data_IF_592884677532
#
_entry.id   IF_592884677532
#
_cell.length_a   1.000
_cell.length_b   1.000
_cell.length_c   1.000
_cell.angle_alpha   90.00
_cell.angle_beta   90.00
_cell.angle_gamma   90.00
#
_symmetry.space_group_name_H-M   'P 1'
#
loop_
_entity.id
_entity.type
_entity.pdbx_description
1 polymer ?
#
# COMPACT_ATOMS: atom_id res chain seq x y z
N UNK A 1 6.23 -17.24 -14.45
CA UNK A 1 6.07 -16.22 -14.61
C UNK A 1 5.24 -15.31 -15.67
N UNK A 2 5.41 -14.40 -15.81
CA UNK A 2 3.97 -13.65 -16.60
C UNK A 2 5.59 -12.92 -17.75
N UNK A 3 5.02 -13.43 -18.91
CA UNK A 3 5.39 -13.08 -20.27
C UNK A 3 5.75 -12.29 -20.76
N UNK A 4 3.94 -11.61 -20.53
CA UNK A 4 3.63 -10.26 -21.45
C UNK A 4 4.74 -9.43 -20.97
N UNK A 5 5.43 -8.28 -21.93
CA UNK A 5 6.32 -7.21 -22.15
C UNK A 5 5.45 -6.07 -21.23
N UNK A 6 4.36 -5.86 -21.93
CA UNK A 6 3.12 -5.29 -21.71
C UNK A 6 3.10 -4.68 -19.78
N UNK A 7 3.00 -5.94 -19.25
CA UNK A 7 2.82 -5.94 -17.85
C UNK A 7 4.57 -5.59 -16.98
N UNK A 8 5.30 -5.62 -17.84
CA UNK A 8 6.77 -4.94 -16.91
C UNK A 8 6.83 -3.33 -17.43
N UNK A 9 6.46 -2.89 -18.37
CA UNK A 9 6.40 -1.51 -18.87
C UNK A 9 5.73 -1.15 -17.41
N UNK A 10 4.24 -1.55 -16.90
CA UNK A 10 3.68 -1.15 -15.62
C UNK A 10 4.17 -1.45 -14.64
N UNK A 11 4.70 -2.63 -14.38
CA UNK A 11 5.04 -3.48 -12.94
C UNK A 11 6.05 -2.89 -12.41
N UNK A 12 7.84 -2.82 -13.74
CA UNK A 12 8.89 -2.19 -12.86
C UNK A 12 8.70 -0.62 -12.39
N UNK A 13 8.05 0.66 -12.92
CA UNK A 13 8.06 1.86 -12.54
C UNK A 13 6.99 1.38 -11.38
N UNK A 14 5.72 1.22 -11.05
CA UNK A 14 5.15 0.57 -9.99
C UNK A 14 6.07 -0.10 -8.49
N UNK A 15 6.49 -1.53 -9.24
CA UNK A 15 7.67 -1.99 -7.70
C UNK A 15 8.91 -0.57 -7.50
N UNK A 16 8.97 -0.18 -8.16
CA UNK A 16 10.21 1.40 -7.65
C UNK A 16 9.52 2.36 -7.14
N UNK A 17 8.49 2.55 -7.93
CA UNK A 17 7.91 3.90 -6.74
C UNK A 17 7.34 3.26 -5.49
N UNK A 18 7.18 2.02 -5.35
CA UNK A 18 7.12 1.02 -4.06
C UNK A 18 7.99 1.45 -3.03
N UNK A 19 8.48 0.80 -3.73
CA UNK A 19 10.23 0.56 -2.82
C UNK A 19 10.97 2.27 -2.59
N UNK A 20 10.62 3.37 -3.20
CA UNK A 20 11.05 4.82 -3.09
C UNK A 20 9.96 5.44 -1.95
N UNK A 21 8.54 4.78 -2.02
CA UNK A 21 7.68 5.43 -0.67
C UNK A 21 8.48 4.30 1.06
N UNK A 22 8.76 3.02 0.59
CA UNK A 22 9.54 2.42 1.52
C UNK A 22 10.83 3.16 1.99
N UNK A 23 11.78 3.41 1.31
CA UNK A 23 12.60 4.54 1.43
C UNK A 23 12.64 5.57 2.05
N UNK A 24 11.47 5.73 2.55
CA UNK A 24 11.20 7.12 3.02
C UNK A 24 10.46 8.55 2.44
N UNK A 25 10.49 8.18 1.12
CA UNK A 25 9.40 9.50 0.57
C UNK A 25 8.37 9.75 0.41
N UNK A 26 7.34 8.38 1.29
CA UNK A 26 6.07 8.17 1.89
C UNK A 26 5.16 7.33 1.31
N UNK A 27 4.40 6.93 1.81
CA UNK A 27 3.61 6.19 1.60
C UNK A 27 2.33 6.22 0.23
N UNK A 28 2.49 7.58 0.03
CA UNK A 28 1.30 7.39 -0.97
C UNK A 28 2.03 7.06 -2.84
N UNK A 29 3.07 6.82 -2.61
CA UNK A 29 3.93 5.70 -3.84
C UNK A 29 3.48 4.42 -4.03
N UNK A 30 3.62 4.47 -2.88
CA UNK A 30 2.80 2.26 -2.76
C UNK A 30 1.48 2.38 -3.28
N UNK A 31 0.54 3.45 -3.20
CA UNK A 31 -0.78 3.25 -3.51
C UNK A 31 -1.28 2.86 -5.41
N UNK A 32 0.00 3.54 -5.43
CA UNK A 32 -0.02 3.57 -7.06
C UNK A 32 0.07 2.23 -8.06
N UNK A 33 1.03 0.95 -6.98
CA UNK A 33 1.56 0.15 -7.62
C UNK A 33 0.20 -0.91 -7.75
N UNK A 34 -0.44 -1.17 -7.14
CA UNK A 34 -1.86 -2.00 -7.92
C UNK A 34 -2.62 -1.40 -8.88
N UNK A 35 -2.96 0.07 -8.70
CA UNK A 35 -3.59 0.60 -10.12
C UNK A 35 -2.57 0.56 -11.08
N UNK A 36 -1.35 0.32 -11.16
CA UNK A 36 -0.35 0.39 -12.74
C UNK A 36 -0.47 -0.82 -12.72
N UNK A 37 -0.16 -1.82 -11.99
CA UNK A 37 -0.30 -3.08 -12.29
C UNK A 37 -1.34 -3.98 -12.83
N UNK A 38 -2.51 -3.35 -12.65
CA UNK A 38 -3.69 -3.98 -13.03
C UNK A 38 -4.38 -3.06 -14.18
N UNK A 39 -3.45 -2.83 -14.93
CA UNK A 39 -3.90 -2.28 -16.11
C UNK A 39 -3.02 -3.23 -17.00
N UNK A 40 -2.84 -4.26 -16.53
CA UNK A 40 -2.24 -5.56 -17.31
C UNK A 40 -2.74 -6.44 -16.95
N UNK A 41 -2.50 -7.22 -15.88
CA UNK A 41 -3.18 -7.87 -14.84
C UNK A 41 -4.55 -7.69 -13.92
N UNK A 42 -5.11 -8.80 -13.18
CA UNK A 42 -6.64 -8.71 -12.37
C UNK A 42 -5.80 -7.70 -11.12
N UNK A 43 -6.60 -6.97 -10.54
CA UNK A 43 -5.95 -6.16 -9.58
C UNK A 43 -5.49 -7.11 -8.25
N UNK A 44 -6.02 -8.38 -7.80
CA UNK A 44 -5.81 -9.78 -6.88
C UNK A 44 -4.65 -10.07 -7.14
N UNK A 45 -4.40 -9.89 -8.65
CA UNK A 45 -2.37 -10.84 -9.05
C UNK A 45 -1.58 -9.63 -8.85
N UNK A 46 -1.88 -8.63 -9.34
CA UNK A 46 -1.22 -7.47 -9.18
C UNK A 46 -0.85 -7.41 -7.41
N UNK A 47 -1.81 -7.53 -6.55
CA UNK A 47 -1.42 -7.71 -4.99
C UNK A 47 -0.79 -8.52 -4.45
N UNK A 48 -0.67 -9.93 -5.45
CA UNK A 48 0.01 -10.83 -5.13
C UNK A 48 1.22 -10.89 -5.54
N UNK A 49 1.54 -10.67 -6.49
CA UNK A 49 2.79 -10.43 -6.92
C UNK A 49 3.65 -9.11 -6.13
N UNK A 50 3.21 -8.28 -5.45
CA UNK A 50 3.83 -7.15 -4.86
C UNK A 50 4.05 -7.81 -3.57
N UNK A 51 3.09 -8.27 -3.37
CA UNK A 51 3.14 -8.95 -1.33
C UNK A 51 4.56 -9.76 -0.78
N UNK A 52 5.43 -10.74 -2.20
CA UNK A 52 6.56 -11.23 -1.32
C UNK A 52 7.82 -10.02 -1.70
N UNK A 53 7.38 -9.09 -2.89
CA UNK A 53 8.11 -7.87 -2.70
C UNK A 53 8.64 -6.80 -1.48
N UNK A 54 7.07 -6.21 -0.94
CA UNK A 54 6.77 -5.95 0.05
C UNK A 54 7.43 -6.61 1.31
N UNK A 55 7.28 -7.83 1.38
CA UNK A 55 7.87 -8.32 2.79
C UNK A 55 9.80 -8.11 2.69
N UNK A 56 9.84 -8.76 1.49
CA UNK A 56 11.61 -7.98 1.17
C UNK A 56 11.91 -6.49 1.77
N UNK A 57 11.25 -5.74 0.82
CA UNK A 57 11.67 -4.26 1.34
C UNK A 57 11.07 -4.09 2.62
N UNK A 58 10.52 -4.34 3.77
CA UNK A 58 10.33 -4.58 5.15
C UNK A 58 11.04 -4.81 5.60
N UNK A 59 11.87 -5.80 5.69
CA UNK A 59 12.92 -6.65 6.24
C UNK A 59 14.39 -5.67 5.75
N UNK A 60 13.74 -4.55 4.97
CA UNK A 60 15.20 -3.39 4.98
C UNK A 60 15.18 -2.93 5.35
N UNK A 61 13.61 -1.82 5.31
CA UNK A 61 12.97 -1.20 6.63
C UNK A 61 13.25 -1.29 7.58
N UNK A 62 12.82 -2.94 8.15
CA UNK A 62 12.90 -2.63 9.85
C UNK A 62 14.50 -2.65 10.19
N UNK A 63 15.88 -3.14 9.49
CA UNK A 63 16.76 -2.43 9.82
C UNK A 63 17.04 -1.62 10.31
N UNK A 64 16.86 -0.35 9.26
CA UNK A 64 17.41 0.89 9.53
C UNK A 64 15.82 1.40 10.73
N UNK A 65 14.99 1.09 11.33
CA UNK A 65 13.64 1.71 11.84
C UNK A 65 12.82 1.24 12.49
N UNK A 66 13.40 0.27 13.45
CA UNK A 66 13.25 -0.68 14.07
C UNK A 66 12.97 -0.10 15.25
N UNK A 67 14.24 0.92 15.97
CA UNK A 67 14.33 1.04 17.41
C UNK A 67 13.87 1.99 17.66
N UNK A 68 13.02 2.93 16.33
CA UNK A 68 12.16 4.10 16.66
C UNK A 68 10.84 4.13 16.52
N UNK A 69 10.68 2.36 16.89
CA UNK A 69 9.30 2.21 17.02
C UNK A 69 7.88 2.84 18.09
N UNK A 70 6.85 3.38 18.19
CA UNK A 70 6.34 3.58 19.35
C UNK A 70 5.39 2.36 19.54
N UNK A 71 5.59 1.88 20.26
CA UNK A 71 5.08 0.39 20.13
C UNK A 71 3.28 0.42 21.46
N UNK A 72 3.43 1.65 21.92
CA UNK A 72 2.10 2.24 22.37
C UNK A 72 1.09 2.27 21.27
N UNK A 73 1.62 2.81 20.40
CA UNK A 73 0.43 3.23 19.03
C UNK A 73 0.32 2.30 18.73
N UNK A 74 1.30 1.31 18.09
CA UNK A 74 1.13 0.17 17.61
C UNK A 74 0.48 -0.93 17.80
N UNK A 75 0.64 -1.04 19.32
CA UNK A 75 -0.45 -1.82 20.08
C UNK A 75 -1.47 -1.63 20.03
N UNK A 76 -2.24 -0.45 19.79
CA UNK A 76 -3.47 0.00 19.61
C UNK A 76 -3.96 0.24 18.15
N UNK A 77 -3.06 0.25 17.38
CA UNK A 77 -3.61 -0.09 15.64
C UNK A 77 -3.66 -1.70 15.76
N UNK A 78 -2.69 -2.52 16.18
CA UNK A 78 -2.57 -3.70 15.32
C UNK A 78 -3.85 -4.57 15.62
N UNK A 79 -4.66 -4.49 16.34
CA UNK A 79 -5.81 -5.23 16.82
C UNK A 79 -6.95 -5.34 15.65
N UNK A 80 -6.84 -3.94 15.52
CA UNK A 80 -7.70 -3.73 14.53
C UNK A 80 -7.56 -3.47 13.02
N UNK A 81 -6.26 -3.38 12.91
CA UNK A 81 -5.75 -3.67 11.60
C UNK A 81 -5.68 -5.04 11.35
N UNK A 82 -5.20 -5.77 12.16
CA UNK A 82 -5.62 -7.22 11.91
C UNK A 82 -7.18 -7.98 11.10
N UNK A 83 -7.92 -7.41 12.02
CA UNK A 83 -8.98 -7.65 11.88
C UNK A 83 -10.13 -6.68 10.37
N UNK A 84 -9.17 -5.64 10.25
CA UNK A 84 -9.32 -5.27 8.78
C UNK A 84 -8.63 -6.47 7.99
N UNK A 85 -7.42 -6.72 7.50
CA UNK A 85 -7.03 -7.72 6.81
C UNK A 85 -7.64 -8.64 7.07
N UNK A 86 -8.26 -9.84 8.27
CA UNK A 86 -9.30 -10.87 8.02
C UNK A 86 -10.83 -10.58 7.12
N UNK A 87 -11.07 -9.11 7.25
CA UNK A 87 -12.32 -8.67 6.68
C UNK A 87 -12.05 -8.63 4.96
N UNK A 88 -10.84 -8.02 4.54
CA UNK A 88 -10.50 -7.86 3.35
C UNK A 88 -10.51 -9.28 3.05
N UNK A 89 -9.78 -10.39 3.67
CA UNK A 89 -10.06 -11.67 3.14
C UNK A 89 -10.85 -12.30 2.44
N UNK A 90 -11.64 -12.30 3.74
CA UNK A 90 -13.04 -12.68 3.63
C UNK A 90 -13.78 -12.46 2.03
N UNK A 91 -14.22 -11.13 2.16
CA UNK A 91 -14.33 -10.72 1.33
C UNK A 91 -13.69 -10.83 -0.61
N UNK A 92 -12.25 -10.70 -0.40
CA UNK A 92 -11.52 -10.73 -1.34
C UNK A 92 -11.95 -12.34 -2.33
N UNK A 93 -12.02 -13.45 -1.41
CA UNK A 93 -12.22 -14.42 -2.17
C UNK A 93 -13.70 -14.27 -2.98
N UNK A 94 -14.47 -13.67 -2.51
CA UNK A 94 -16.14 -13.75 -2.94
C UNK A 94 -16.43 -12.27 -4.19
N UNK A 95 -15.41 -11.82 -3.94
CA UNK A 95 -15.78 -10.48 -4.79
C UNK A 95 -15.34 -10.70 -6.39
N UNK A 96 -16.05 -10.25 -7.30
CA UNK A 96 -15.75 -10.26 -9.12
C UNK A 96 -14.53 -9.17 -8.76
N UNK A 97 -13.67 -9.10 -10.13
CA UNK A 97 -12.49 -8.25 -10.23
C UNK A 97 -13.33 -7.20 -10.10
N UNK A 98 -14.34 -6.95 -11.08
CA UNK A 98 -15.17 -5.42 -11.21
C UNK A 98 -15.55 -4.71 -9.66
N UNK A 99 -15.70 -5.82 -8.96
CA UNK A 99 -16.06 -4.87 -7.66
C UNK A 99 -14.68 -4.76 -7.27
N UNK A 100 -13.64 -5.49 -6.91
CA UNK A 100 -12.29 -4.97 -6.50
C UNK A 100 -11.38 -3.44 -6.97
N UNK A 101 -11.74 -3.48 -8.98
CA UNK A 101 -11.71 -2.15 -9.06
C UNK A 101 -12.09 -1.38 -8.44
N UNK A 102 -13.96 -1.27 -8.45
CA UNK A 102 -14.46 -0.21 -7.56
C UNK A 102 -14.29 0.20 -6.46
N UNK A 103 -13.65 -0.79 -5.70
CA UNK A 103 -13.16 -0.32 -4.27
C UNK A 103 -12.19 0.21 -4.32
N UNK A 104 -11.06 -0.40 -5.32
CA UNK A 104 -9.47 0.10 -5.37
C UNK A 104 -9.81 1.58 -6.11
N UNK A 105 -10.28 2.14 -7.19
CA UNK A 105 -10.71 2.97 -7.42
C UNK A 105 -11.42 3.95 -6.31
N UNK A 106 -12.77 3.61 -6.06
CA UNK A 106 -13.20 4.54 -4.96
C UNK A 106 -12.24 5.02 -3.93
N UNK A 107 -11.85 4.17 -3.48
CA UNK A 107 -10.32 4.54 -2.24
C UNK A 107 -9.26 5.60 -2.73
N UNK A 108 -8.90 5.86 -3.95
CA UNK A 108 -8.18 6.18 -4.53
C UNK A 108 -8.97 7.48 -4.60
N UNK A 109 -9.68 7.86 -5.43
CA UNK A 109 -10.55 9.04 -5.59
C UNK A 109 -11.10 9.65 -4.09
N UNK A 110 -11.20 8.71 -2.97
CA UNK A 110 -11.72 9.07 -1.48
C UNK A 110 -10.76 9.83 -0.98
N UNK A 111 -9.30 9.46 -1.23
CA UNK A 111 -8.26 9.59 -0.80
C UNK A 111 -7.91 11.15 -1.11
N UNK A 112 -7.76 10.92 -2.36
CA UNK A 112 -7.38 12.52 -3.26
C UNK A 112 -8.01 13.97 -2.88
N UNK A 113 -9.77 13.12 -2.55
CA UNK A 113 -10.75 14.02 -2.15
C UNK A 113 -10.60 14.31 -0.74
N UNK A 114 -10.31 13.92 0.06
CA UNK A 114 -10.29 14.47 1.50
C UNK A 114 -8.88 15.33 1.73
N UNK A 115 -7.56 14.43 0.94
CA UNK A 115 -6.54 15.44 0.42
C UNK A 115 -6.77 17.17 -0.03
N UNK A 116 -7.17 17.51 -0.65
CA UNK A 116 -7.64 18.09 -1.57
C UNK A 116 -8.87 19.16 -1.08
N UNK A 117 -10.00 18.70 -0.31
CA UNK A 117 -10.80 18.58 0.41
C UNK A 117 -11.51 19.33 1.81
N UNK A 118 -10.77 18.44 2.70
CA UNK A 118 -11.01 18.53 3.77
C UNK A 118 -9.37 18.93 4.31
N UNK A 119 -9.87 20.02 4.87
CA UNK A 119 -8.75 20.60 5.57
C UNK A 119 -8.41 19.49 6.85
N UNK A 120 -7.04 19.45 7.47
CA UNK A 120 -6.55 18.34 8.27
C UNK A 120 -7.83 18.20 9.33
N UNK A 121 -8.75 17.16 9.66
CA UNK A 121 -9.69 16.87 10.41
C UNK A 121 -8.76 16.58 11.27
N UNK A 122 -8.40 16.75 12.79
CA UNK A 122 -7.82 16.41 14.29
C UNK A 122 -9.08 15.41 14.34
N UNK A 123 -9.04 13.98 14.36
CA UNK A 123 -9.62 12.86 15.07
C UNK A 123 -9.08 12.82 16.56
N UNK A 124 -9.61 13.48 17.45
CA UNK A 124 -9.16 13.10 18.59
C UNK A 124 -10.14 11.81 19.70
N UNK A 125 -10.75 11.13 18.85
CA UNK A 125 -11.64 10.63 19.40
C UNK A 125 -11.05 8.70 19.08
N UNK A 126 -10.61 8.27 20.56
CA UNK A 126 -10.12 6.76 20.19
C UNK A 126 -10.94 5.61 18.93
N UNK A 127 -12.04 6.09 19.27
CA UNK A 127 -12.75 4.98 18.10
C UNK A 127 -12.32 4.84 16.63
N UNK A 128 -12.06 6.24 15.84
CA UNK A 128 -11.68 6.94 14.94
C UNK A 128 -10.41 6.33 14.47
N UNK A 129 -9.77 6.08 15.56
CA UNK A 129 -8.44 5.83 15.14
C UNK A 129 -8.62 4.16 14.50
N UNK A 130 -9.32 3.53 15.90
CA UNK A 130 -9.77 2.03 15.69
C UNK A 130 -10.06 2.03 14.26
N UNK A 131 -10.78 2.50 13.62
CA UNK A 131 -11.66 2.22 12.74
C UNK A 131 -10.93 2.80 11.48
N UNK A 132 -9.80 3.93 11.79
CA UNK A 132 -9.03 4.00 10.65
C UNK A 132 -8.03 3.25 10.61
N UNK A 133 -7.66 2.26 11.77
CA UNK A 133 -6.40 1.01 11.36
C UNK A 133 -7.02 -0.14 11.07
N UNK A 134 -8.10 -0.32 11.29
CA UNK A 134 -8.91 -1.40 10.42
C UNK A 134 -8.90 -1.04 9.14
N UNK A 135 -9.33 -0.14 8.56
CA UNK A 135 -9.63 0.41 7.39
C UNK A 135 -7.84 0.78 6.84
N UNK A 136 -7.07 0.61 7.36
CA UNK A 136 -5.49 0.61 6.89
C UNK A 136 -5.30 -0.78 6.71
N UNK A 137 -5.41 -1.76 7.29
CA UNK A 137 -5.76 -3.50 6.93
C UNK A 137 -6.32 -3.58 6.09
N UNK A 138 -7.53 -3.17 6.06
CA UNK A 138 -8.36 -3.45 4.55
C UNK A 138 -8.02 -3.05 3.35
N UNK A 139 -7.07 -2.09 3.63
CA UNK A 139 -7.19 -0.75 1.97
C UNK A 139 -6.01 -1.76 1.64
N UNK A 140 -4.75 -2.17 2.34
CA UNK A 140 -3.72 -2.68 2.99
C UNK A 140 -4.26 -3.55 1.51
N UNK A 141 -4.73 -4.90 2.19
CA UNK A 141 -5.15 -6.03 1.70
C UNK A 141 -5.18 -6.34 0.61
N UNK A 142 -6.19 -4.96 0.29
CA UNK A 142 -6.83 -5.54 -1.10
C UNK A 142 -6.17 -4.60 -2.04
N UNK A 143 -5.28 -3.73 -1.99
CA UNK A 143 -4.71 -2.69 -2.43
C UNK A 143 -3.23 -2.17 -1.89
N UNK A 144 -2.90 -3.02 -1.28
CA UNK A 144 -1.64 -2.35 -0.86
C UNK A 144 -1.93 -0.87 -0.13
N UNK A 145 -3.04 -0.25 -0.07
CA UNK A 145 -3.12 0.95 0.25
C UNK A 145 -3.63 1.57 1.51
N UNK A 146 -2.90 0.65 2.19
CA UNK A 146 -3.16 0.95 4.12
C UNK A 146 -2.31 2.30 4.33
N UNK A 147 -1.77 3.16 3.66
CA UNK A 147 -0.87 4.10 4.02
C UNK A 147 -1.44 5.23 4.53
N UNK A 148 -2.59 6.03 4.25
CA UNK A 148 -3.48 6.81 3.91
C UNK A 148 -3.93 6.94 5.35
N UNK A 149 -4.89 5.87 5.73
CA UNK A 149 -5.58 5.73 6.86
C UNK A 149 -4.61 5.42 8.23
N UNK A 150 -3.50 5.12 7.81
CA UNK A 150 -2.70 4.73 8.97
C UNK A 150 -2.27 5.76 9.21
N UNK A 151 -1.63 6.87 8.36
CA UNK A 151 -1.14 8.41 8.25
C UNK A 151 -2.58 9.42 8.95
N UNK A 152 -3.94 9.38 8.48
CA UNK A 152 -4.85 9.72 9.14
C UNK A 152 -4.72 9.74 11.02
N UNK A 153 -4.71 8.22 11.15
CA UNK A 153 -4.44 8.11 12.36
C UNK A 153 -2.91 8.49 13.43
N UNK A 154 -1.87 8.39 12.30
CA UNK A 154 -0.64 8.66 13.21
C UNK A 154 -0.13 10.00 13.13
N UNK A 155 -0.52 10.84 12.40
CA UNK A 155 -0.01 11.73 12.35
C UNK A 155 -0.75 13.06 13.59
N UNK A 156 -2.32 13.07 13.71
CA UNK A 156 -2.53 13.63 15.21
C UNK A 156 -1.80 13.70 16.07
N UNK A 157 -0.95 12.88 16.47
CA UNK A 157 -0.13 12.30 17.47
C UNK A 157 1.06 12.71 17.56
N UNK A 158 1.43 13.96 17.04
CA UNK A 158 2.46 14.73 16.79
C UNK A 158 3.88 13.89 17.21
N UNK A 159 3.88 12.54 16.60
CA UNK A 159 5.07 11.83 16.83
C UNK A 159 6.12 12.37 16.47
N UNK A 160 7.48 12.20 17.10
CA UNK A 160 9.02 12.64 16.54
C UNK A 160 9.09 12.28 15.16
N UNK A 161 9.67 12.43 13.93
CA UNK A 161 9.51 12.04 12.46
C UNK A 161 10.16 10.19 12.31
N UNK A 162 11.44 10.30 12.95
CA UNK A 162 11.83 9.25 13.52
C UNK A 162 10.65 7.92 13.86
N UNK A 163 10.09 8.24 15.14
CA UNK A 163 8.87 7.49 15.47
C UNK A 163 7.79 7.25 14.49
N UNK A 164 7.42 8.09 14.09
CA UNK A 164 6.52 8.38 12.84
C UNK A 164 6.51 7.18 11.96
N UNK A 165 8.01 7.44 11.40
CA UNK A 165 8.50 6.01 10.39
C UNK A 165 8.77 4.98 11.01
N UNK A 166 9.11 5.01 11.72
CA UNK A 166 9.44 3.34 12.61
C UNK A 166 8.53 2.62 13.00
N UNK A 167 7.34 3.24 13.46
CA UNK A 167 5.67 2.65 14.09
C UNK A 167 5.25 2.10 12.41
N UNK A 168 5.46 3.35 11.78
CA UNK A 168 4.46 2.71 10.31
C UNK A 168 5.21 1.65 9.70
N UNK A 169 6.74 1.56 9.34
CA UNK A 169 7.06 0.50 8.93
C UNK A 169 7.04 -1.12 10.02
N UNK A 170 7.26 -0.96 10.99
CA UNK A 170 7.25 -2.24 12.04
C UNK A 170 5.28 -2.40 11.56
N UNK A 171 4.67 -1.49 12.13
CA UNK A 171 3.31 -1.61 11.48
C UNK A 171 2.91 -2.27 10.01
N UNK A 172 3.69 -1.96 8.95
CA UNK A 172 3.05 -2.59 7.82
C UNK A 172 4.05 -3.69 7.48
N UNK A 173 5.01 -4.02 8.15
CA UNK A 173 5.80 -5.43 8.48
C UNK A 173 4.86 -6.57 8.79
N UNK A 174 4.54 -6.12 10.19
CA UNK A 174 3.27 -7.00 10.55
C UNK A 174 2.63 -7.24 9.96
N UNK A 175 1.65 -6.65 8.71
CA UNK A 175 0.47 -6.66 8.31
C UNK A 175 1.07 -7.29 6.53
N UNK A 176 2.11 -7.11 6.38
CA UNK A 176 2.07 -7.93 5.33
C UNK A 176 2.61 -9.59 5.34
N UNK A 177 2.85 -9.59 6.55
CA UNK A 177 3.64 -11.28 6.68
C UNK A 177 1.97 -11.86 7.94
N UNK A 178 1.32 -11.29 8.03
CA UNK A 178 0.09 -11.65 8.39
C UNK A 178 -0.53 -12.09 6.93
N UNK A 179 -0.44 -11.29 6.17
CA UNK A 179 -1.70 -11.13 4.58
C UNK A 179 -0.93 -12.35 4.05
N UNK A 180 0.59 -13.18 4.08
CA UNK A 180 0.70 -14.47 4.05
C UNK A 180 0.03 -15.44 3.76
N UNK A 181 -0.69 -15.47 4.68
CA UNK A 181 -1.56 -16.42 5.67
C UNK A 181 -2.50 -16.49 4.49
N UNK A 182 -3.38 -15.93 4.41
CA UNK A 182 -4.95 -15.48 3.68
C UNK A 182 -4.69 -15.71 2.52
N UNK A 183 -3.48 -15.15 1.91
CA UNK A 183 -3.21 -15.23 0.33
C UNK A 183 -2.91 -16.63 -0.13
N UNK A 184 -1.80 -17.22 0.65
CA UNK A 184 -1.48 -18.94 0.23
C UNK A 184 -2.91 -19.61 0.93
N UNK A 185 -3.74 -19.15 1.21
CA UNK A 185 -5.26 -19.82 1.45
C UNK A 185 -6.38 -19.59 -0.02
N UNK A 186 -5.80 -18.51 -0.24
CA UNK A 186 -7.00 -17.98 -1.61
C UNK A 186 -5.71 -18.82 -2.36
N UNK A 187 -4.67 -19.31 -2.60
CA UNK A 187 -3.69 -19.58 -3.96
C UNK A 187 -3.49 -19.19 -4.75
N UNK A 188 -3.05 -17.59 -4.15
CA UNK A 188 -2.64 -16.02 -4.37
C UNK A 188 -0.73 -16.49 -4.46
N UNK A 189 -0.26 -16.73 -3.97
CA UNK A 189 1.16 -17.25 -3.73
C UNK A 189 1.40 -18.64 -4.47
N UNK A 190 0.96 -18.58 -5.71
CA UNK A 190 1.62 -19.07 -6.81
C UNK A 190 2.50 -19.40 -7.40
N UNK A 191 3.39 -20.41 -8.33
CA UNK A 191 4.68 -20.39 -8.58
C UNK A 191 4.96 -19.32 -9.83
N UNK A 192 3.68 -19.09 -10.70
CA UNK A 192 3.59 -17.83 -11.52
C UNK A 192 3.99 -16.78 -11.21
N UNK A 193 3.09 -16.08 -9.94
CA UNK A 193 3.53 -14.63 -8.67
C UNK A 193 4.17 -14.89 -8.31
N UNK A 194 5.16 -15.95 -7.68
CA UNK A 194 6.46 -15.72 -6.78
C UNK A 194 7.52 -15.65 -7.64
N UNK A 195 7.69 -16.36 -9.35
CA UNK A 195 8.42 -15.99 -10.14
C UNK A 195 8.43 -14.73 -10.63
N UNK A 196 7.53 -14.24 -10.98
CA UNK A 196 7.53 -12.82 -11.56
C UNK A 196 7.63 -11.92 -10.34
N UNK A 197 7.47 -12.23 -8.99
CA UNK A 197 7.73 -11.42 -7.77
C UNK A 197 9.56 -11.56 -7.78
N UNK A 198 10.57 -12.31 -8.38
CA UNK A 198 11.54 -12.83 -7.83
C UNK A 198 12.25 -11.80 -9.17
N UNK A 199 11.94 -11.63 -10.50
CA UNK A 199 12.43 -10.97 -11.84
C UNK A 199 12.37 -10.00 -11.12
N UNK A 200 11.34 -9.34 -10.01
CA UNK A 200 11.07 -7.64 -9.46
C UNK A 200 11.83 -7.36 -8.37
N UNK A 201 12.51 -8.36 -7.59
CA UNK A 201 13.36 -8.23 -6.47
C UNK A 201 14.19 -6.93 -7.12
N UNK A 202 15.25 -6.89 -8.03
CA UNK A 202 16.43 -5.65 -8.02
C UNK A 202 15.36 -4.38 -7.73
N UNK A 203 14.64 -4.64 -8.73
CA UNK A 203 13.97 -3.06 -8.90
C UNK A 203 13.23 -2.99 -7.76
N UNK A 204 12.82 -3.65 -6.71
CA UNK A 204 12.43 -3.55 -5.50
C UNK A 204 13.55 -2.61 -4.54
N UNK A 205 14.56 -3.61 -4.46
CA UNK A 205 15.91 -2.61 -3.69
C UNK A 205 16.05 -1.44 -4.60
N UNK A 206 16.42 -1.47 -6.03
CA UNK A 206 17.11 -0.34 -6.42
C UNK A 206 15.73 1.26 -5.99
N UNK A 207 14.58 0.90 -5.92
CA UNK A 207 13.73 1.77 -5.37
C UNK A 207 13.66 2.10 -4.19
N UNK A 208 14.02 1.04 -3.01
CA UNK A 208 14.18 1.55 -1.38
C UNK A 208 15.51 2.31 -1.26
N UNK A 209 16.54 2.25 -2.15
CA UNK A 209 17.66 2.66 -2.00
C UNK A 209 17.75 3.86 -2.25
N UNK A 210 17.05 4.18 -3.89
CA UNK A 210 16.67 5.42 -4.59
C UNK A 210 15.40 6.23 -3.26
N UNK A 211 14.49 5.95 -2.66
CA UNK A 211 13.89 6.34 -1.79
C UNK A 211 14.60 6.99 -0.58
N UNK A 212 15.60 6.18 0.15
CA UNK A 212 16.78 6.99 1.09
C UNK A 212 17.59 7.75 0.67
N UNK A 213 17.68 8.00 -0.72
CA UNK A 213 18.62 9.21 -1.16
C UNK A 213 18.15 10.13 -1.88
N UNK A 214 16.74 9.49 -2.21
CA UNK A 214 15.88 10.95 -2.97
C UNK A 214 15.52 12.19 -1.94
N UNK A 215 15.26 11.48 -0.74
CA UNK A 215 14.42 11.96 0.72
C UNK A 215 15.11 13.04 1.09
N UNK A 216 16.61 13.63 0.38
CA UNK A 216 17.38 14.79 0.94
C UNK A 216 17.51 15.57 -0.28
N UNK A 217 17.05 15.57 -1.30
CA UNK A 217 16.78 15.99 -2.49
C UNK A 217 15.80 16.65 -3.39
N UNK A 218 15.10 15.80 -3.11
CA UNK A 218 13.44 15.96 -4.18
C UNK A 218 12.70 16.49 -3.16
N UNK A 219 12.14 18.03 -3.46
CA UNK A 219 10.98 18.36 -2.82
C UNK A 219 10.02 17.32 -2.59
N UNK A 220 9.60 17.09 -1.48
CA UNK A 220 8.31 16.87 -1.06
C UNK A 220 6.93 16.76 -2.49
N UNK A 221 6.62 18.46 -2.25
CA UNK A 221 5.63 18.38 -3.42
C UNK A 221 5.65 18.32 -4.78
N UNK A 222 7.02 18.26 -5.43
CA UNK A 222 6.98 17.24 -6.94
C UNK A 222 6.48 16.15 -6.44
N UNK A 223 6.99 14.96 -5.59
CA UNK A 223 6.54 13.77 -5.35
C UNK A 223 5.25 13.58 -5.32
N UNK A 224 4.68 14.29 -4.57
CA UNK A 224 3.12 14.64 -4.40
C UNK A 224 2.30 14.93 -4.77
N UNK A 225 2.54 16.13 -5.95
CA UNK A 225 2.03 16.14 -7.60
C UNK A 225 1.60 15.18 -8.33
N UNK A 226 3.10 14.28 -8.44
CA UNK A 226 3.36 13.57 -9.55
C UNK A 226 2.03 12.21 -9.03
N UNK A 227 2.53 11.76 -8.04
CA UNK A 227 1.72 10.54 -7.13
C UNK A 227 0.29 10.96 -7.21
N UNK A 228 -0.23 11.91 -6.69
CA UNK A 228 -1.76 12.51 -6.87
C UNK A 228 -1.92 12.37 -8.50
N UNK A 229 -1.23 13.14 -9.54
CA UNK A 229 -1.95 12.85 -10.74
C UNK A 229 -2.27 11.46 -11.49
N UNK A 230 -1.14 10.81 -11.00
CA UNK A 230 -1.13 9.07 -11.30
C UNK A 230 -2.38 8.49 -10.82
N UNK A 231 -2.28 8.79 -9.25
CA UNK A 231 -3.49 8.03 -8.58
C UNK A 231 -5.00 8.66 -8.89
N UNK A 232 -5.13 9.64 -9.51
CA UNK A 232 -6.27 10.19 -10.08
C UNK A 232 -6.70 9.87 -11.17
N UNK A 233 -5.41 9.38 -12.23
CA UNK A 233 -5.83 8.85 -13.90
C UNK A 233 -5.89 6.93 -13.24
N UNK A 234 -5.31 6.49 -12.87
CA UNK A 234 -5.56 5.12 -12.39
C UNK A 234 -6.65 4.71 -11.83
N UNK A 235 -7.00 5.49 -10.56
CA UNK A 235 -8.32 5.66 -9.75
C UNK A 235 -9.24 5.72 -10.57
N UNK A 236 -9.65 6.51 -11.46
CA UNK A 236 -10.80 6.91 -12.27
C UNK A 236 -11.04 5.93 -13.25
N UNK A 237 -9.68 5.33 -13.89
CA UNK A 237 -9.79 4.23 -14.94
C UNK A 237 -10.25 3.01 -14.32
N UNK A 238 -9.61 2.40 -13.10
CA UNK A 238 -10.64 1.57 -12.52
C UNK A 238 -11.96 1.75 -12.03
N UNK A 239 -12.51 3.05 -11.92
CA UNK A 239 -13.72 3.24 -11.54
C UNK A 239 -14.67 2.87 -12.66
N UNK A 240 -14.18 3.62 -13.89
CA UNK A 240 -15.08 3.40 -14.93
C UNK A 240 -14.87 1.76 -15.50
N UNK A 241 -13.54 1.22 -15.46
CA UNK A 241 -13.51 -0.12 -16.31
C UNK A 241 -14.93 -0.84 -14.98
N UNK A 242 -14.55 -1.04 -13.71
CA UNK A 242 -15.31 -2.02 -12.77
C UNK A 242 -16.64 -1.19 -13.25
N UNK A 243 -17.37 0.09 -13.16
CA UNK A 243 -18.56 0.67 -13.39
C UNK A 243 -19.29 -0.46 -15.16
N UNK A 244 -18.56 -0.34 -15.88
CA UNK A 244 -19.00 -1.10 -17.35
C UNK A 244 -18.61 -2.21 -17.30
N UNK A 245 -18.17 -3.13 -16.26
CA UNK A 245 -17.87 -4.45 -16.09
C UNK A 245 -18.56 -4.99 -15.00
N UNK A 246 -19.83 -4.68 -14.31
CA UNK A 246 -21.04 -4.89 -13.71
C UNK A 246 -22.25 -5.28 -14.47
#
# INVERSE_FOLDING_TARGET
MITDLWFYVAAIPAVFFYGMGKGGVGGILGMLSVPLMAMSVSPVQAAAILLPLLCGMDLMALFYHRKNCNYVELKSMMPFAILGVMSAAYFMGSLSTSVVELIIGGLALVFLTQKFLLKQVQFSHPIKGYALSMLSGFSSTIAHAGGPPASMHLLPKNLPKEQLIGTSVVFFTVLNFIKLIPYSYMGLIDMQNLMTSLVLVPIAFLGVRAGVWMVNIISQELIYKISYSVLFLTGTKMLYSGLTAL
#
